data_IF_140472002804
#
_entry.id   IF_140472002804
#
_cell.length_a   1.000
_cell.length_b   1.000
_cell.length_c   1.000
_cell.angle_alpha   90.00
_cell.angle_beta   90.00
_cell.angle_gamma   90.00
#
_symmetry.space_group_name_H-M   'P 1'
#
loop_
_entity.id
_entity.type
_entity.pdbx_description
1 polymer ?
#
# COMPACT_ATOMS: atom_id res chain seq x y z
N UNK A 1 -22.81 12.15 1.02
CA UNK A 1 -22.48 11.42 -0.73
C UNK A 1 -20.80 11.35 -1.03
N UNK A 2 -20.61 10.95 -1.01
CA UNK A 2 -18.73 10.19 -1.44
C UNK A 2 -19.03 10.42 -2.92
N UNK A 3 -18.71 11.46 -3.48
CA UNK A 3 -18.48 11.87 -5.00
C UNK A 3 -17.63 10.52 -5.81
N UNK A 4 -17.86 9.78 -6.36
CA UNK A 4 -17.53 8.29 -7.40
C UNK A 4 -15.51 9.30 -8.00
N UNK A 5 -14.86 9.30 -7.06
CA UNK A 5 -13.75 10.08 -7.51
C UNK A 5 -13.10 9.42 -8.79
N UNK A 6 -13.29 8.08 -9.29
CA UNK A 6 -12.83 7.74 -10.31
C UNK A 6 -11.62 7.29 -10.09
N UNK A 7 -11.32 7.03 -8.31
CA UNK A 7 -9.93 6.59 -8.17
C UNK A 7 -9.99 5.20 -7.71
N UNK A 8 -8.94 4.13 -8.27
CA UNK A 8 -8.86 2.61 -7.88
C UNK A 8 -7.84 2.95 -6.36
N UNK A 9 -7.77 1.84 -5.96
CA UNK A 9 -6.55 1.34 -4.49
C UNK A 9 -6.25 0.08 -5.38
N UNK A 10 -4.46 0.15 -5.42
CA UNK A 10 -3.66 -1.38 -5.34
C UNK A 10 -3.00 -1.57 -4.24
N UNK A 11 -2.95 -2.64 -3.76
CA UNK A 11 -2.45 -3.02 -2.26
C UNK A 11 -1.27 -4.54 -2.45
N UNK A 12 -0.17 -4.11 -2.69
CA UNK A 12 0.77 -4.49 -3.19
C UNK A 12 1.73 -5.98 -1.79
N UNK A 13 0.95 -6.96 -2.28
CA UNK A 13 1.24 -8.16 -1.46
C UNK A 13 1.90 -9.68 -1.74
N UNK A 14 2.82 -9.12 -3.12
CA UNK A 14 3.27 -10.01 -3.70
C UNK A 14 4.86 -10.90 -3.43
N UNK A 15 5.14 -10.07 -2.33
CA UNK A 15 6.88 -10.07 -2.33
C UNK A 15 6.98 -11.25 -0.70
N UNK A 16 8.04 -12.19 -1.51
CA UNK A 16 8.08 -13.58 -0.74
C UNK A 16 8.78 -13.31 0.73
N UNK A 17 8.77 -12.03 1.30
CA UNK A 17 9.29 -12.28 2.31
C UNK A 17 10.44 -12.83 3.25
N UNK A 18 11.30 -12.83 2.54
CA UNK A 18 12.53 -13.35 3.07
C UNK A 18 13.12 -13.66 4.29
N UNK A 19 13.25 -12.62 4.93
CA UNK A 19 13.87 -12.33 5.95
C UNK A 19 12.60 -12.49 7.17
N UNK A 20 11.46 -12.49 7.08
CA UNK A 20 10.45 -12.99 7.96
C UNK A 20 10.30 -14.56 7.64
N UNK A 21 10.89 -15.44 6.83
CA UNK A 21 10.80 -16.49 7.49
C UNK A 21 9.25 -17.27 6.35
N UNK A 22 8.20 -16.20 6.25
CA UNK A 22 6.99 -16.53 6.26
C UNK A 22 5.90 -15.08 5.44
N UNK A 23 4.96 -15.07 4.66
CA UNK A 23 4.57 -14.10 4.26
C UNK A 23 3.78 -13.27 5.15
N UNK A 24 4.26 -11.96 5.13
CA UNK A 24 4.29 -11.08 5.95
C UNK A 24 2.49 -10.45 6.19
N UNK A 25 2.61 -10.64 4.50
CA UNK A 25 1.24 -10.32 4.11
C UNK A 25 0.05 -10.93 5.14
N UNK A 26 0.04 -12.22 5.76
CA UNK A 26 -0.56 -13.34 6.16
C UNK A 26 -0.71 -12.85 7.86
N UNK A 27 0.77 -12.09 8.00
CA UNK A 27 0.60 -11.72 10.11
C UNK A 27 -0.44 -11.46 10.13
N UNK A 28 -0.88 -11.71 11.54
CA UNK A 28 -1.41 -11.18 12.47
C UNK A 28 -1.53 -9.99 13.47
N UNK A 29 -1.87 -8.84 12.86
CA UNK A 29 -1.78 -7.92 14.02
C UNK A 29 -3.09 -7.10 14.15
N UNK A 30 -2.96 -7.26 15.86
CA UNK A 30 -4.40 -6.67 15.87
C UNK A 30 -5.49 -6.96 15.96
N UNK A 31 -5.72 -8.26 15.48
CA UNK A 31 -6.85 -9.42 15.27
C UNK A 31 -7.05 -9.74 13.78
N UNK A 32 -5.98 -8.58 12.84
CA UNK A 32 -6.59 -9.00 11.39
C UNK A 32 -5.03 -9.34 10.85
N UNK A 33 -5.01 -9.80 9.57
CA UNK A 33 -3.57 -9.64 8.62
C UNK A 33 -3.38 -8.44 8.76
N UNK A 34 -1.98 -8.14 8.13
CA UNK A 34 -1.28 -7.09 7.57
C UNK A 34 -2.24 -6.66 6.53
N UNK A 35 -2.50 -7.27 4.90
CA UNK A 35 -2.77 -7.59 4.26
C UNK A 35 -4.84 -6.52 4.34
N UNK A 36 -5.11 -7.67 5.73
CA UNK A 36 -6.55 -6.86 6.08
C UNK A 36 -6.73 -5.31 6.17
N UNK A 37 -5.49 -5.22 7.32
CA UNK A 37 -5.23 -3.53 7.63
C UNK A 37 -5.32 -2.76 6.26
N UNK A 38 -3.99 -3.16 5.29
CA UNK A 38 -4.05 -2.35 4.05
C UNK A 38 -5.24 -2.06 3.12
N UNK A 39 -6.20 -3.03 2.98
CA UNK A 39 -6.88 -3.16 2.06
C UNK A 39 -7.97 -2.41 3.05
N UNK A 40 -8.84 -2.46 4.29
CA UNK A 40 -9.15 -1.52 4.83
C UNK A 40 -9.12 0.20 4.74
N UNK A 41 -7.26 0.48 4.55
CA UNK A 41 -7.05 1.47 4.51
C UNK A 41 -7.37 2.06 2.91
N UNK A 42 -7.06 1.28 1.74
CA UNK A 42 -7.46 1.06 0.44
C UNK A 42 -8.81 1.63 0.31
N UNK A 43 -9.54 1.03 0.96
CA UNK A 43 -11.25 1.19 0.88
C UNK A 43 -11.69 2.96 1.33
N UNK A 44 -11.00 2.88 2.27
CA UNK A 44 -11.12 4.60 3.23
C UNK A 44 -10.50 5.32 2.09
N UNK A 45 -9.53 4.89 1.26
CA UNK A 45 -8.92 6.13 0.45
C UNK A 45 -9.81 6.31 -1.07
N UNK A 46 -10.08 5.54 -1.51
CA UNK A 46 -10.60 4.79 -2.64
C UNK A 46 -11.86 4.88 -3.18
N UNK A 47 -12.62 5.67 -3.70
CA UNK A 47 -14.16 5.67 -4.06
C UNK A 47 -14.34 4.02 -5.30
N UNK A 48 -13.27 3.45 -5.59
CA UNK A 48 -13.41 2.77 -6.78
C UNK A 48 -13.13 1.31 -6.25
N UNK A 49 -12.57 0.80 -7.17
CA UNK A 49 -12.40 -0.84 -7.18
C UNK A 49 -11.27 -0.75 -6.06
N UNK A 50 -10.96 -1.94 -5.44
CA UNK A 50 -9.19 -2.10 -4.63
C UNK A 50 -9.23 -3.43 -4.75
N UNK A 51 -8.04 -3.27 -5.27
CA UNK A 51 -7.14 -4.83 -6.15
C UNK A 51 -6.58 -4.86 -4.94
N UNK A 52 -5.73 -6.34 -4.72
CA UNK A 52 -4.72 -7.03 -3.96
C UNK A 52 -4.14 -7.56 -4.74
N UNK A 53 -2.96 -7.69 -5.04
CA UNK A 53 -1.79 -7.98 -5.98
C UNK A 53 -0.74 -8.69 -4.97
N UNK A 54 -1.03 -10.54 -5.19
CA UNK A 54 -0.33 -11.23 -4.54
C UNK A 54 0.78 -12.29 -5.43
N UNK A 55 1.17 -12.78 -4.49
CA UNK A 55 2.26 -13.90 -5.36
C UNK A 55 2.58 -15.00 -4.21
N UNK A 56 3.91 -14.59 -3.80
CA UNK A 56 4.58 -15.93 -2.75
C UNK A 56 3.19 -15.27 -1.57
N UNK A 57 3.18 -16.95 -0.99
CA UNK A 57 2.59 -17.27 -0.58
C UNK A 57 1.28 -17.20 -0.12
N UNK A 58 0.89 -17.07 -1.77
CA UNK A 58 -0.73 -17.39 -2.41
C UNK A 58 -0.70 -18.82 -2.41
N UNK A 59 -2.13 -19.04 -1.45
CA UNK A 59 -3.23 -18.85 -1.05
C UNK A 59 -3.29 -18.73 0.24
N UNK A 60 -2.03 -18.85 1.12
CA UNK A 60 -2.15 -18.69 2.92
C UNK A 60 -2.73 -17.17 2.92
N UNK A 61 -2.14 -16.54 2.29
CA UNK A 61 -2.28 -15.17 1.98
C UNK A 61 -3.67 -14.55 1.62
N UNK A 62 -3.90 -15.10 0.79
CA UNK A 62 -6.01 -14.67 0.92
C UNK A 62 -7.01 -15.40 1.89
N UNK A 63 -6.51 -16.94 2.27
CA UNK A 63 -7.12 -17.53 3.51
C UNK A 63 -7.16 -16.97 5.08
N UNK A 64 -6.05 -16.16 5.09
CA UNK A 64 -5.74 -15.35 6.38
C UNK A 64 -6.23 -13.81 6.49
N UNK A 65 -6.62 -13.51 5.09
CA UNK A 65 -7.16 -12.22 5.08
C UNK A 65 -8.99 -11.99 4.84
N UNK A 66 -9.14 -11.43 6.58
CA UNK A 66 -10.87 -11.46 6.44
C UNK A 66 -11.18 -9.90 5.94
N UNK A 67 -10.39 -8.82 5.20
CA UNK A 67 -10.89 -7.99 4.45
C UNK A 67 -11.04 -8.56 3.03
N UNK A 68 -11.77 -8.94 2.07
CA UNK A 68 -11.86 -8.96 0.68
C UNK A 68 -11.83 -7.79 0.05
N UNK A 69 -10.12 -7.62 -0.67
CA UNK A 69 -10.79 -6.87 -1.96
C UNK A 69 -11.51 -7.05 -3.19
N UNK A 70 -11.58 -6.33 -3.98
CA UNK A 70 -12.79 -6.45 -4.62
C UNK A 70 -12.01 -7.83 -6.42
N UNK A 71 -10.89 -7.60 -6.59
CA UNK A 71 -10.02 -8.16 -7.14
C UNK A 71 -8.90 -8.82 -6.18
N UNK A 72 -8.68 -10.03 -6.69
CA UNK A 72 -7.11 -10.76 -6.52
C UNK A 72 -6.39 -10.92 -7.72
N UNK A 73 -5.32 -10.41 -7.61
CA UNK A 73 -4.77 -10.48 -8.98
C UNK A 73 -3.22 -11.18 -8.29
N UNK A 74 -3.21 -12.49 -9.25
CA UNK A 74 -2.10 -13.33 -9.15
C UNK A 74 -1.28 -12.96 -9.71
N UNK A 75 0.08 -12.38 -9.35
CA UNK A 75 1.28 -12.35 -10.54
C UNK A 75 2.58 -12.97 -10.11
N UNK A 76 1.96 -13.95 -11.81
CA UNK A 76 3.31 -14.72 -11.70
C UNK A 76 4.54 -14.55 -11.80
N UNK A 77 5.34 -13.30 -12.18
CA UNK A 77 6.18 -12.65 -12.28
C UNK A 77 6.70 -11.66 -10.88
N UNK A 78 6.12 -12.08 -10.18
CA UNK A 78 6.44 -11.37 -8.89
C UNK A 78 8.08 -11.77 -8.37
N UNK A 79 8.90 -12.80 -8.72
CA UNK A 79 9.81 -12.97 -8.29
C UNK A 79 10.75 -12.23 -8.93
N UNK A 80 10.44 -11.45 -10.22
CA UNK A 80 11.56 -10.31 -10.61
C UNK A 80 11.92 -8.97 -10.47
N UNK A 81 10.90 -9.03 -9.12
CA UNK A 81 10.53 -7.82 -8.53
C UNK A 81 9.25 -6.98 -7.97
N UNK A 82 9.21 -5.80 -7.60
CA UNK A 82 8.40 -5.15 -6.85
C UNK A 82 7.64 -4.28 -8.05
N UNK A 83 8.58 -3.92 -9.45
CA UNK A 83 7.79 -3.41 -10.31
C UNK A 83 6.95 -4.14 -10.99
N UNK A 84 7.05 -5.68 -11.32
CA UNK A 84 6.07 -6.37 -12.05
C UNK A 84 5.01 -6.62 -11.33
N UNK A 85 4.88 -6.03 -10.05
CA UNK A 85 3.45 -6.25 -9.26
C UNK A 85 2.85 -4.98 -9.53
N UNK A 86 3.79 -3.78 -9.13
CA UNK A 86 3.19 -2.39 -9.60
C UNK A 86 2.12 -2.81 -10.79
N UNK A 87 3.13 -3.02 -11.81
CA UNK A 87 2.57 -2.94 -13.29
C UNK A 87 1.31 -4.23 -13.34
N UNK A 88 0.84 -5.20 -12.74
CA UNK A 88 0.33 -6.03 -12.87
C UNK A 88 -1.52 -5.33 -12.61
N UNK A 89 -0.97 -4.69 -11.49
CA UNK A 89 -1.82 -3.97 -10.48
C UNK A 89 -3.10 -2.90 -11.29
N UNK A 90 -1.89 -1.78 -12.04
CA UNK A 90 -2.05 -1.02 -12.85
C UNK A 90 -3.24 -1.16 -13.91
N UNK A 91 -2.53 -2.56 -14.91
CA UNK A 91 -2.89 -2.83 -15.79
C UNK A 91 -4.35 -3.55 -15.83
N UNK A 92 -4.59 -4.13 -14.77
CA UNK A 92 -6.04 -4.58 -14.50
C UNK A 92 -6.71 -3.60 -13.87
N UNK A 93 -6.61 -2.40 -13.71
CA UNK A 93 -7.36 -0.78 -13.65
C UNK A 93 -8.16 -1.06 -14.15
N UNK A 94 -9.15 -0.62 -14.09
CA UNK A 94 -10.29 0.30 -15.39
C UNK A 94 -10.32 0.96 -16.12
N UNK A 95 -10.44 1.72 -17.63
CA UNK A 95 -10.04 2.27 -18.43
C UNK A 95 -9.96 3.81 -17.70
N UNK A 96 -11.52 3.58 -17.35
CA UNK A 96 -11.99 4.91 -16.43
C UNK A 96 -11.11 5.63 -15.72
N UNK A 97 -10.16 4.78 -15.16
CA UNK A 97 -9.68 4.64 -13.59
C UNK A 97 -8.27 6.01 -13.92
N UNK A 98 -8.74 7.55 -13.07
CA UNK A 98 -7.93 8.37 -13.19
C UNK A 98 -6.86 8.13 -12.57
N UNK A 99 -6.51 7.38 -11.77
CA UNK A 99 -5.61 7.46 -10.68
C UNK A 99 -5.94 6.00 -9.55
N UNK A 100 -4.66 5.79 -8.92
CA UNK A 100 -4.83 4.88 -7.88
C UNK A 100 -3.76 5.33 -7.47
N UNK A 101 -4.69 4.85 -5.69
CA UNK A 101 -3.57 4.68 -4.60
C UNK A 101 -3.02 3.29 -4.24
N UNK A 102 -1.65 3.33 -4.21
CA UNK A 102 -0.50 2.07 -3.99
C UNK A 102 -0.54 1.96 -2.66
N UNK A 103 -0.58 1.05 -1.32
CA UNK A 103 -0.48 0.74 -0.61
C UNK A 103 0.71 -0.45 -0.21
N UNK A 104 1.69 -0.47 0.59
CA UNK A 104 2.02 -1.80 0.81
C UNK A 104 1.40 -2.31 2.04
N UNK A 105 2.18 -3.45 2.23
CA UNK A 105 1.56 -4.71 3.44
C UNK A 105 2.30 -4.59 4.96
N UNK A 106 3.45 -3.75 4.94
CA UNK A 106 4.61 -3.70 5.68
C UNK A 106 4.44 -2.42 6.57
N UNK A 107 3.57 -1.57 6.67
CA UNK A 107 3.35 -0.10 7.00
C UNK A 107 2.41 -0.37 7.95
N UNK A 108 1.93 -0.70 8.94
CA UNK A 108 0.71 -1.10 10.07
C UNK A 108 1.02 -0.11 11.07
N UNK A 109 1.95 0.64 11.17
CA UNK A 109 2.11 1.80 12.24
C UNK A 109 2.01 3.59 11.82
N UNK A 110 1.73 3.56 10.62
CA UNK A 110 1.03 4.77 10.08
C UNK A 110 -0.11 5.38 10.63
N UNK A 111 -0.32 6.76 11.34
CA UNK A 111 -1.28 7.02 11.82
C UNK A 111 -2.23 7.75 11.32
N UNK A 112 -3.49 7.68 11.87
CA UNK A 112 -4.82 7.73 11.18
C UNK A 112 -4.81 9.10 10.78
N UNK A 113 -4.31 10.12 11.17
CA UNK A 113 -4.20 11.44 10.82
C UNK A 113 -3.30 11.74 8.95
N UNK A 114 -2.64 10.91 8.88
CA UNK A 114 -1.69 10.60 7.68
C UNK A 114 -3.19 10.59 6.86
N UNK A 115 -3.62 9.28 6.53
CA UNK A 115 -4.76 8.67 5.83
C UNK A 115 -5.57 9.92 5.28
N UNK A 116 -6.14 10.88 6.34
CA UNK A 116 -6.59 12.17 6.15
C UNK A 116 -6.37 13.33 5.65
N UNK A 117 -5.18 13.58 5.95
CA UNK A 117 -4.51 14.70 5.32
C UNK A 117 -4.05 13.76 3.53
N UNK A 118 -3.91 12.67 3.57
CA UNK A 118 -3.41 12.17 1.99
C UNK A 118 -4.66 12.13 1.51
N UNK A 119 -5.97 11.41 1.67
CA UNK A 119 -7.12 11.79 0.67
C UNK A 119 -7.26 13.44 0.30
N UNK A 120 -7.13 14.25 1.31
CA UNK A 120 -7.53 15.65 1.48
C UNK A 120 -6.47 16.66 0.26
N UNK A 121 -5.25 15.79 0.56
CA UNK A 121 -4.05 16.50 -0.66
C UNK A 121 -4.49 16.05 -1.89
N UNK A 122 -4.83 14.67 -2.41
CA UNK A 122 -5.36 14.35 -3.63
C UNK A 122 -6.72 14.87 -3.84
N UNK A 123 -7.63 14.84 -3.14
CA UNK A 123 -9.03 15.91 -3.43
C UNK A 123 -8.72 17.08 -3.72
N UNK A 124 -7.74 17.76 -3.15
CA UNK A 124 -7.38 19.18 -3.24
C UNK A 124 -7.03 19.55 -4.87
N UNK A 125 -6.18 18.55 -5.00
CA UNK A 125 -5.37 18.76 -6.20
C UNK A 125 -6.12 17.97 -7.75
N UNK A 126 -7.66 17.48 -7.43
CA UNK A 126 -8.66 16.92 -8.04
C UNK A 126 -7.40 15.74 -8.87
N UNK A 127 -6.65 14.89 -7.84
CA UNK A 127 -5.96 13.59 -8.65
C UNK A 127 -4.87 13.88 -9.35
N UNK A 128 -4.85 15.56 -9.96
CA UNK A 128 -4.25 15.76 -10.86
C UNK A 128 -1.92 15.56 -10.84
N UNK A 129 -1.92 15.74 -9.68
CA UNK A 129 -0.45 15.69 -8.80
C UNK A 129 -0.28 13.91 -8.22
N UNK A 130 1.07 13.65 -8.26
CA UNK A 130 1.38 13.03 -7.45
C UNK A 130 1.31 12.61 -6.25
N UNK A 131 0.68 11.91 -5.13
CA UNK A 131 0.96 12.40 -3.58
C UNK A 131 1.66 11.55 -3.03
N UNK A 132 2.30 11.26 -2.27
CA UNK A 132 3.45 10.87 -1.59
C UNK A 132 3.78 10.80 -0.54
N UNK A 133 3.34 9.46 1.04
CA UNK A 133 4.43 9.53 2.02
C UNK A 133 5.64 10.10 2.31
N UNK A 134 5.92 10.73 3.17
CA UNK A 134 7.18 11.85 3.05
C UNK A 134 7.97 10.78 4.11
N UNK A 135 9.02 9.95 3.58
CA UNK A 135 9.82 9.27 4.51
C UNK A 135 11.08 9.71 4.61
N UNK A 136 11.09 10.89 5.57
CA UNK A 136 12.32 11.47 5.72
C UNK A 136 12.97 11.87 4.96
N UNK A 137 12.14 12.88 4.08
CA UNK A 137 12.80 14.12 2.98
C UNK A 137 13.03 13.00 1.34
N UNK A 138 12.11 12.00 1.30
CA UNK A 138 11.85 11.42 0.57
C UNK A 138 10.09 11.02 -0.11
N UNK A 139 9.70 10.71 -1.21
CA UNK A 139 8.24 10.57 -1.87
C UNK A 139 8.59 8.81 -1.71
N UNK A 140 7.73 8.22 -0.77
CA UNK A 140 7.48 6.67 -1.01
C UNK A 140 6.28 6.03 -1.28
N UNK A 141 5.76 5.02 -0.58
CA UNK A 141 4.53 4.63 -0.37
C UNK A 141 4.11 4.65 1.09
N UNK A 142 2.72 5.26 1.23
CA UNK A 142 2.11 5.40 0.61
C UNK A 142 2.12 6.08 -0.65
N UNK A 143 1.21 5.87 -1.37
CA UNK A 143 1.13 6.61 -2.66
C UNK A 143 0.26 7.18 -3.68
N UNK A 144 -0.51 7.79 -4.04
CA UNK A 144 -1.00 8.39 -5.13
C UNK A 144 -0.62 8.64 -6.70
N UNK A 145 -1.00 7.57 -7.35
CA UNK A 145 -0.19 7.52 -8.90
C UNK A 145 -1.55 8.17 -9.93
N UNK A 146 -1.42 9.38 -10.01
CA UNK A 146 -2.42 9.63 -11.51
C UNK A 146 -2.22 9.12 -12.72
N UNK A 147 -3.42 8.78 -13.55
CA UNK A 147 -3.04 8.19 -14.72
C UNK A 147 -2.01 8.51 -15.83
N UNK A 148 -1.44 9.76 -15.82
CA UNK A 148 -0.84 10.39 -16.68
C UNK A 148 0.71 9.91 -16.15
N UNK A 149 0.83 9.25 -15.23
CA UNK A 149 2.31 8.68 -14.95
C UNK A 149 2.29 7.00 -14.97
N UNK A 150 1.59 6.57 -15.73
CA UNK A 150 1.37 4.98 -15.48
C UNK A 150 2.32 5.04 -16.74
N UNK A 151 1.81 5.89 -17.76
CA UNK A 151 3.76 5.16 -18.80
C UNK A 151 4.62 5.23 -18.51
N UNK A 152 4.87 6.18 -17.26
CA UNK A 152 6.36 5.56 -16.76
C UNK A 152 6.66 4.61 -15.99
N UNK A 153 5.31 4.70 -15.20
CA UNK A 153 5.62 3.19 -14.35
C UNK A 153 5.33 2.21 -14.89
N UNK A 154 4.82 2.05 -15.89
CA UNK A 154 4.63 0.62 -16.89
C UNK A 154 6.58 0.08 -17.40
N UNK A 155 7.24 1.19 -17.53
CA UNK A 155 8.88 0.91 -18.08
C UNK A 155 9.43 0.32 -16.63
N UNK A 156 9.25 0.74 -15.21
CA UNK A 156 9.45 -0.33 -14.34
C UNK A 156 10.36 -1.04 -14.26
N UNK A 157 11.16 -2.05 -13.42
CA UNK A 157 11.67 -3.29 -13.98
C UNK A 157 12.58 -3.56 -12.58
N UNK A 158 12.67 -4.61 -12.16
CA UNK A 158 13.13 -5.43 -11.22
C UNK A 158 12.55 -4.60 -9.78
N UNK A 159 13.35 -4.35 -8.60
CA UNK A 159 13.34 -4.00 -7.72
C UNK A 159 12.46 -2.63 -6.86
N UNK A 160 12.41 -2.00 -8.52
CA UNK A 160 11.95 -0.06 -8.62
C UNK A 160 10.35 -0.73 -8.53
N UNK A 161 10.28 0.68 -7.32
CA UNK A 161 8.31 0.84 -6.73
C UNK A 161 8.45 2.09 -7.59
N UNK A 162 6.88 2.88 -7.56
CA UNK A 162 6.88 3.85 -7.70
C UNK A 162 7.83 5.10 -7.38
N UNK A 163 8.50 4.73 -6.17
CA UNK A 163 9.31 6.05 -5.62
C UNK A 163 10.29 6.50 -6.42
N UNK A 164 10.76 5.99 -7.78
CA UNK A 164 11.76 6.07 -8.72
C UNK A 164 11.22 7.01 -9.62
N UNK A 165 10.02 7.05 -10.17
CA UNK A 165 9.40 8.00 -10.61
C UNK A 165 9.33 9.22 -9.84
N UNK A 166 8.10 8.88 -8.68
CA UNK A 166 7.98 9.96 -7.68
C UNK A 166 9.45 11.01 -7.46
N UNK A 167 10.82 10.48 -7.45
CA UNK A 167 12.09 11.79 -7.13
C UNK A 167 12.09 12.42 -8.16
N UNK A 168 11.57 11.76 -9.41
CA UNK A 168 11.65 12.75 -10.46
C UNK A 168 10.87 13.81 -11.14
N UNK A 169 9.47 13.77 -9.54
CA UNK A 169 8.19 14.42 -10.28
C UNK A 169 7.79 15.42 -9.21
N UNK A 170 6.70 16.55 -9.54
CA UNK A 170 6.65 17.59 -8.65
C UNK A 170 5.66 16.74 -7.89
N UNK A 171 6.14 15.93 -6.86
CA UNK A 171 5.30 15.27 -5.85
C UNK A 171 4.82 15.90 -4.72
N UNK A 172 3.57 15.91 -4.04
CA UNK A 172 3.16 16.66 -3.03
C UNK A 172 3.24 15.56 -1.93
N UNK A 173 4.33 15.85 -0.51
CA UNK A 173 4.95 14.97 0.60
C UNK A 173 3.49 15.18 1.37
N UNK A 174 3.01 14.32 1.71
CA UNK A 174 2.33 14.35 3.57
C UNK A 174 2.96 13.47 4.29
N UNK A 175 3.49 14.25 5.68
CA UNK A 175 4.15 13.67 6.84
C UNK A 175 3.80 12.57 7.07
N UNK A 176 4.14 11.39 7.38
CA UNK A 176 3.93 9.84 7.39
C UNK A 176 4.20 9.82 8.65
N UNK A 177 4.03 9.73 10.39
CA UNK A 177 4.90 9.21 11.01
C UNK A 177 4.21 7.46 11.21
N UNK A 178 5.30 7.14 11.69
CA UNK A 178 5.32 5.62 11.11
C UNK A 178 5.56 4.91 10.01
N UNK A 179 5.99 5.57 8.86
CA UNK A 179 6.01 5.09 7.53
C UNK A 179 7.35 4.40 7.19
N UNK A 180 8.08 4.73 8.34
CA UNK A 180 9.86 4.65 8.25
C UNK A 180 9.78 2.72 9.25
N UNK A 181 8.20 2.53 9.60
CA UNK A 181 8.86 1.45 10.95
C UNK A 181 8.25 0.19 9.65
N UNK A 182 8.95 -0.11 9.02
CA UNK A 182 8.11 -1.33 8.22
C UNK A 182 8.58 -2.68 8.98
N UNK A 183 7.55 -3.71 8.56
CA UNK A 183 7.76 -4.76 9.54
C UNK A 183 8.59 -6.10 8.56
N UNK A 184 9.72 -5.99 8.55
CA UNK A 184 10.64 -7.12 8.04
C UNK A 184 10.64 -8.40 8.32
N UNK A 185 11.47 -7.96 9.59
CA UNK A 185 11.71 -9.06 10.11
C UNK A 185 10.60 -9.91 11.42
N UNK A 186 10.93 -11.11 12.11
CA UNK A 186 10.62 -10.99 13.43
C UNK A 186 10.92 -10.53 14.12
N UNK A 187 11.86 -9.80 14.31
CA UNK A 187 11.77 -8.65 15.11
C UNK A 187 11.10 -7.63 15.44
N UNK A 188 11.02 -6.77 14.11
CA UNK A 188 9.64 -5.96 13.92
C UNK A 188 8.48 -6.41 14.53
N UNK A 189 8.31 -7.64 13.87
CA UNK A 189 6.47 -8.17 14.43
C UNK A 189 6.48 -8.04 15.92
N UNK A 190 8.07 -8.37 16.55
CA UNK A 190 7.82 -8.23 18.30
C UNK A 190 7.98 -6.78 18.86
N UNK A 191 8.74 -6.08 18.07
CA UNK A 191 8.43 -5.06 18.81
C UNK A 191 7.02 -4.23 18.37
N UNK A 192 6.38 -4.31 17.28
CA UNK A 192 4.86 -4.00 16.95
C UNK A 192 3.90 -4.50 17.86
N UNK A 193 3.74 -5.61 18.66
CA UNK A 193 3.05 -6.65 19.66
C UNK A 193 3.52 -5.47 20.64
N UNK A 194 4.77 -5.69 20.81
CA UNK A 194 4.73 -5.26 22.15
C UNK A 194 4.91 -3.39 22.93
N UNK A 195 4.55 -2.19 21.61
CA UNK A 195 3.94 -1.18 21.00
C UNK A 195 2.93 -1.22 22.31
N UNK A 196 2.00 -2.16 21.61
CA UNK A 196 0.66 -2.19 21.86
C UNK A 196 0.79 -3.10 23.31
N UNK A 197 1.15 -3.82 23.80
CA UNK A 197 0.94 -4.11 25.52
C UNK A 197 1.17 -2.86 26.25
N UNK A 198 2.18 -2.74 26.20
CA UNK A 198 2.26 -1.01 26.79
C UNK A 198 1.06 0.27 26.63
N UNK A 199 0.65 0.31 25.39
CA UNK A 199 -0.28 1.14 25.15
C UNK A 199 -2.06 0.64 25.85
N UNK A 200 -2.05 -0.61 26.33
CA UNK A 200 -3.26 -1.06 26.52
C UNK A 200 -3.24 -1.00 28.09
N UNK A 201 -1.84 -1.30 28.38
CA UNK A 201 -1.99 -1.31 30.37
C UNK A 201 -1.81 0.51 30.67
N UNK A 202 -2.24 1.12 29.72
CA UNK A 202 -2.06 3.08 29.85
C UNK A 202 -3.54 3.51 29.68
N UNK A 203 -4.53 2.36 29.27
CA UNK A 203 -6.12 3.00 29.30
C UNK A 203 -6.59 2.35 30.76
N UNK A 204 -7.16 3.29 31.32
CA UNK A 204 -7.89 3.29 32.41
C UNK A 204 -9.06 2.46 32.34
#
# INVERSE_FOLDING_TARGET
MTSDSGYGAIVLAAGASRRMGRPKAALSYCGKSLLSHSIAHARSLSGGPVYAVVGGGYPLVRFRCASQPDRWLFNHDWPTGMASSLRAGLDAMPVMTRGVYVLLVDQPEITPGFWEAFRETVVRFAGRRPVAADLGGFAGAPAFLPRALWPELMQLSGDAGAGAVLRRRETLRVPAPGADRDVDTPADMQRLRGVRASERSKQP
#
